data_IF_842783197688
#
_entry.id   IF_842783197688
#
_cell.length_a   1.000
_cell.length_b   1.000
_cell.length_c   1.000
_cell.angle_alpha   90.00
_cell.angle_beta   90.00
_cell.angle_gamma   90.00
#
_symmetry.space_group_name_H-M   'P 1'
#
loop_
_entity.id
_entity.type
_entity.pdbx_description
1 polymer ?
#
# COMPACT_ATOMS: atom_id res chain seq x y z
N UNK A 1 -1.13 -21.12 7.03
CA UNK A 1 -2.85 -21.22 6.36
C UNK A 1 -3.87 -20.76 7.96
N UNK A 2 -3.20 -21.57 8.98
CA UNK A 2 -4.13 -21.14 10.12
C UNK A 2 -4.79 -19.84 10.31
N UNK A 3 -3.99 -18.97 10.09
CA UNK A 3 -4.71 -17.00 10.57
C UNK A 3 -5.69 -17.04 8.80
N UNK A 4 -5.19 -17.10 7.66
CA UNK A 4 -5.68 -17.12 6.66
C UNK A 4 -7.09 -18.21 7.36
N UNK A 5 -7.52 -19.07 7.30
CA UNK A 5 -8.60 -19.86 7.82
C UNK A 5 -9.43 -18.78 8.55
N UNK A 6 -8.72 -18.90 10.02
CA UNK A 6 -9.52 -18.23 10.55
C UNK A 6 -10.27 -16.54 10.34
N UNK A 7 -9.49 -16.29 9.16
CA UNK A 7 -10.06 -14.84 8.82
C UNK A 7 -11.20 -15.00 7.69
N UNK A 8 -10.75 -16.16 7.30
CA UNK A 8 -11.50 -15.93 5.95
C UNK A 8 -12.91 -17.60 6.52
N UNK A 9 -13.03 -17.41 7.67
CA UNK A 9 -14.44 -18.02 8.73
C UNK A 9 -15.08 -16.81 9.54
N UNK A 10 -14.09 -15.79 8.93
CA UNK A 10 -14.60 -14.46 9.93
C UNK A 10 -14.24 -14.51 11.60
N UNK A 11 -13.55 -15.05 12.08
CA UNK A 11 -12.58 -15.13 13.12
C UNK A 11 -11.45 -13.97 13.33
N UNK A 12 -12.06 -13.00 13.34
CA UNK A 12 -10.97 -11.99 12.82
C UNK A 12 -10.08 -11.44 14.02
N UNK A 13 -10.91 -11.86 15.16
CA UNK A 13 -10.00 -11.28 16.57
C UNK A 13 -8.80 -12.78 16.93
N UNK A 14 -8.80 -13.75 16.46
CA UNK A 14 -8.39 -14.84 16.22
C UNK A 14 -7.22 -14.89 15.45
N UNK A 15 -7.54 -14.55 14.26
CA UNK A 15 -6.58 -14.12 13.30
C UNK A 15 -5.58 -13.03 13.66
N UNK A 16 -5.93 -12.35 14.10
CA UNK A 16 -5.26 -10.85 14.45
C UNK A 16 -4.31 -11.20 15.36
N UNK A 17 -5.03 -11.83 16.51
CA UNK A 17 -3.80 -12.56 17.92
C UNK A 17 -2.84 -13.53 17.54
N UNK A 18 -3.44 -14.76 16.71
CA UNK A 18 -2.20 -15.71 16.12
C UNK A 18 -1.06 -14.82 15.10
N UNK A 19 -1.78 -13.59 14.35
CA UNK A 19 -0.54 -12.69 13.82
C UNK A 19 0.27 -12.12 13.98
N UNK A 20 0.33 -11.55 15.16
CA UNK A 20 0.27 -10.42 16.26
C UNK A 20 1.78 -10.85 16.74
N UNK A 21 2.07 -11.59 17.12
CA UNK A 21 3.30 -11.95 17.68
C UNK A 21 4.77 -12.00 16.67
N UNK A 22 4.10 -12.55 15.28
CA UNK A 22 5.13 -12.82 14.21
C UNK A 22 5.25 -11.68 13.19
N UNK A 23 4.46 -9.93 13.58
CA UNK A 23 4.67 -9.29 12.93
C UNK A 23 5.91 -7.90 12.20
N UNK A 24 7.24 -8.68 13.14
CA UNK A 24 8.20 -8.17 13.39
C UNK A 24 9.09 -8.90 12.27
N UNK A 25 8.51 -10.33 11.94
CA UNK A 25 9.96 -11.49 12.10
C UNK A 25 9.62 -11.85 10.45
N UNK A 26 8.73 -11.13 10.11
CA UNK A 26 7.76 -12.04 8.59
C UNK A 26 7.09 -11.16 8.00
N UNK A 27 7.59 -11.00 6.66
CA UNK A 27 6.95 -10.30 5.71
C UNK A 27 4.87 -10.40 5.24
N UNK A 28 5.00 -12.02 5.27
CA UNK A 28 3.72 -12.26 5.13
C UNK A 28 3.12 -12.34 6.30
N UNK A 29 3.63 -12.22 7.40
CA UNK A 29 2.48 -11.89 8.49
C UNK A 29 2.33 -10.59 8.79
N UNK A 30 3.49 -9.99 8.73
CA UNK A 30 3.65 -8.49 8.90
C UNK A 30 1.85 -7.85 7.92
N UNK A 31 2.24 -8.02 6.72
CA UNK A 31 0.83 -7.46 5.95
C UNK A 31 -0.14 -8.32 5.54
N UNK A 32 -0.10 -9.62 5.96
CA UNK A 32 -1.70 -9.99 6.17
C UNK A 32 -2.14 -9.28 7.22
N UNK A 33 -1.31 -8.62 8.77
CA UNK A 33 -1.83 -8.50 10.35
C UNK A 33 -2.53 -7.02 9.49
N UNK A 34 -1.17 -6.09 8.87
CA UNK A 34 -2.03 -4.80 8.58
C UNK A 34 -3.04 -4.70 7.45
N UNK A 35 -2.92 -6.02 6.60
CA UNK A 35 -4.50 -6.29 5.75
C UNK A 35 -5.77 -6.02 6.17
N UNK A 36 -5.44 -7.08 7.07
CA UNK A 36 -7.06 -7.23 8.19
C UNK A 36 -7.67 -5.70 8.70
N UNK A 37 -6.11 -5.20 9.72
CA UNK A 37 -6.82 -3.92 9.95
C UNK A 37 -6.92 -2.50 8.99
N UNK A 38 -6.24 -3.14 7.21
CA UNK A 38 -7.07 -2.23 6.66
C UNK A 38 -8.32 -2.27 6.67
N UNK A 39 -8.96 -3.58 6.67
CA UNK A 39 -10.47 -4.04 5.93
C UNK A 39 -11.19 -3.47 7.20
N UNK A 40 -10.51 -3.72 8.48
CA UNK A 40 -11.74 -2.74 9.22
C UNK A 40 -11.96 -1.66 9.25
N UNK A 41 -10.05 -1.10 9.22
CA UNK A 41 -10.53 0.28 8.91
C UNK A 41 -11.25 1.26 7.76
N UNK A 42 -11.56 0.10 6.53
CA UNK A 42 -12.26 0.37 5.29
C UNK A 42 -13.81 0.05 5.73
N UNK A 43 -14.17 -1.05 6.41
CA UNK A 43 -15.76 -1.22 6.88
C UNK A 43 -16.28 -0.03 7.84
N UNK A 44 -15.48 0.25 9.07
CA UNK A 44 -16.09 1.06 10.20
C UNK A 44 -15.97 2.51 9.62
N UNK A 45 -15.15 2.88 8.86
CA UNK A 45 -14.44 4.19 8.60
C UNK A 45 -14.25 4.87 9.77
N UNK A 46 -13.40 4.59 10.98
CA UNK A 46 -13.40 5.21 12.25
C UNK A 46 -11.60 5.65 12.35
N UNK A 47 -11.54 6.92 12.52
CA UNK A 47 -10.19 7.72 12.27
C UNK A 47 -9.13 7.27 13.10
N UNK A 48 -9.61 6.71 14.33
CA UNK A 48 -8.74 5.49 14.67
C UNK A 48 -8.38 4.24 14.13
N UNK A 49 -9.00 3.50 13.70
CA UNK A 49 -8.80 2.33 12.52
C UNK A 49 -7.84 2.68 11.39
N UNK A 50 -8.42 3.70 10.33
CA UNK A 50 -7.55 3.75 9.89
C UNK A 50 -6.24 4.78 9.85
N UNK A 51 -6.06 5.20 11.23
CA UNK A 51 -4.56 5.58 11.79
C UNK A 51 -4.29 4.13 11.92
N UNK A 52 -3.97 3.65 12.70
CA UNK A 52 -3.49 2.38 13.20
C UNK A 52 -3.31 1.20 11.71
N UNK A 53 -4.23 1.43 11.46
CA UNK A 53 -3.82 0.47 9.52
C UNK A 53 -2.86 0.90 9.20
N UNK A 54 -3.06 2.62 8.81
CA UNK A 54 -1.74 3.45 8.27
C UNK A 54 -0.48 3.42 8.99
N UNK A 55 -0.14 2.95 10.17
CA UNK A 55 1.00 2.97 10.61
C UNK A 55 1.44 1.12 10.66
N UNK A 56 0.53 0.57 10.71
CA UNK A 56 0.99 -0.98 10.49
C UNK A 56 1.48 -1.49 9.16
N UNK A 57 0.65 -0.80 8.36
CA UNK A 57 1.02 -1.18 6.70
C UNK A 57 2.58 -0.30 6.39
N UNK A 58 2.60 0.72 6.62
CA UNK A 58 3.92 1.30 7.03
C UNK A 58 5.15 0.78 7.52
N UNK A 59 4.50 0.07 8.55
CA UNK A 59 5.87 -1.05 9.03
C UNK A 59 5.85 -1.84 8.20
N UNK A 60 4.92 -2.72 8.10
CA UNK A 60 5.17 -3.76 6.80
C UNK A 60 5.97 -3.74 5.72
N UNK A 61 5.43 -2.69 4.88
CA UNK A 61 6.79 -2.15 4.00
C UNK A 61 7.75 -1.69 4.62
N UNK A 62 8.44 -1.29 5.50
CA UNK A 62 9.52 -1.31 6.04
C UNK A 62 10.41 -1.96 6.51
N UNK A 63 9.55 -3.76 6.86
CA UNK A 63 10.10 -4.80 6.96
C UNK A 63 10.38 -5.25 5.39
N UNK A 64 9.77 -5.46 4.46
CA UNK A 64 9.43 -5.51 3.21
C UNK A 64 10.53 -4.55 2.43
N UNK A 65 11.22 -3.95 2.52
CA UNK A 65 12.09 -2.89 1.84
C UNK A 65 13.48 -3.57 2.87
N UNK A 66 13.99 -4.47 4.03
CA UNK A 66 14.79 -5.13 4.73
C UNK A 66 15.44 -5.87 4.15
N UNK A 67 14.38 -6.68 3.49
CA UNK A 67 14.32 -7.90 2.74
C UNK A 67 14.83 -7.77 1.35
N UNK A 68 14.32 -6.53 0.84
CA UNK A 68 14.20 -6.31 -0.81
C UNK A 68 15.89 -6.03 -1.21
N UNK A 69 16.15 -6.44 -2.27
CA UNK A 69 17.70 -6.49 -2.48
C UNK A 69 18.21 -4.93 -2.39
N UNK A 70 19.04 -4.60 -1.62
CA UNK A 70 19.69 -3.19 -1.56
C UNK A 70 20.36 -2.97 -3.08
N UNK A 71 20.25 -2.45 -4.12
CA UNK A 71 21.23 -2.05 -5.02
C UNK A 71 22.47 -1.64 -3.81
N UNK A 72 23.75 -2.03 -4.06
CA UNK A 72 24.44 -1.87 -3.29
C UNK A 72 25.14 -0.91 -3.72
N UNK A 73 25.79 -0.12 -3.48
CA UNK A 73 25.88 1.33 -3.72
C UNK A 73 27.64 1.23 -4.10
N UNK A 74 28.07 -0.47 -4.65
CA UNK A 74 29.47 -0.90 -4.62
C UNK A 74 29.37 -1.39 -6.28
N UNK A 75 28.26 -1.87 -6.32
CA UNK A 75 28.20 -2.20 -8.14
C UNK A 75 27.76 -1.02 -9.21
N UNK A 76 28.09 0.35 -8.71
CA UNK A 76 27.65 1.66 -9.37
C UNK A 76 29.09 2.03 -10.27
N UNK A 77 30.49 1.12 -10.30
CA UNK A 77 31.38 1.58 -11.06
C UNK A 77 32.14 0.30 -11.97
N UNK A 78 30.80 0.06 -12.19
CA UNK A 78 31.84 -0.67 -13.78
C UNK A 78 30.09 -1.25 -14.50
N UNK A 79 29.03 -0.30 -14.84
CA UNK A 79 27.63 -0.04 -15.47
C UNK A 79 27.82 0.09 -17.06
N UNK A 80 28.81 1.07 -17.23
CA UNK A 80 29.13 1.41 -18.25
C UNK A 80 29.12 0.25 -20.03
N UNK A 81 29.32 -0.39 -19.98
CA UNK A 81 29.27 -1.48 -20.77
C UNK A 81 28.33 -3.16 -20.97
N UNK A 82 27.97 -3.02 -19.75
CA UNK A 82 27.33 -4.35 -19.69
C UNK A 82 25.70 -4.01 -19.18
N UNK A 83 24.74 -4.23 -19.25
CA UNK A 83 23.05 -4.41 -18.74
C UNK A 83 23.53 -4.85 -17.31
N UNK A 84 23.00 -4.08 -16.27
CA UNK A 84 22.97 -4.77 -15.63
C UNK A 84 22.55 -6.10 -14.85
N UNK A 85 23.61 -7.31 -14.90
CA UNK A 85 22.71 -8.70 -14.45
C UNK A 85 21.78 -8.80 -14.41
N UNK A 86 21.23 -9.19 -14.66
CA UNK A 86 19.69 -8.96 -13.74
C UNK A 86 19.96 -10.30 -12.68
N UNK A 87 20.81 -10.38 -11.83
CA UNK A 87 21.56 -11.93 -11.66
C UNK A 87 20.42 -12.13 -10.57
N UNK A 88 19.80 -13.12 -10.67
CA UNK A 88 19.49 -14.29 -9.29
C UNK A 88 18.78 -13.83 -8.53
N UNK A 89 17.36 -12.81 -8.21
CA UNK A 89 16.49 -13.09 -7.68
C UNK A 89 17.16 -14.07 -6.45
N UNK A 90 16.36 -14.08 -5.20
CA UNK A 90 16.07 -15.08 -4.21
C UNK A 90 14.51 -15.19 -4.16
N UNK A 91 14.38 -16.13 -3.69
CA UNK A 91 12.68 -16.43 -4.00
C UNK A 91 12.00 -15.44 -2.88
N UNK A 92 12.69 -15.12 -1.69
CA UNK A 92 12.29 -14.50 -0.13
C UNK A 92 12.75 -13.12 -1.21
N UNK A 93 13.64 -12.41 -1.87
CA UNK A 93 13.48 -11.12 -2.49
C UNK A 93 12.71 -10.68 -3.44
N UNK A 94 12.30 -11.82 -4.25
CA UNK A 94 10.83 -11.95 -5.14
C UNK A 94 9.94 -11.67 -4.32
N UNK A 95 9.77 -12.47 -3.30
CA UNK A 95 8.34 -12.13 -2.18
C UNK A 95 8.56 -10.69 -1.37
N UNK A 96 9.43 -10.30 -0.93
CA UNK A 96 10.07 -8.74 -0.81
C UNK A 96 9.59 -7.94 -1.27
N UNK A 97 9.70 -8.28 -3.12
CA UNK A 97 9.42 -7.23 -3.97
C UNK A 97 7.80 -7.20 -4.28
N UNK A 98 7.08 -8.31 -4.26
CA UNK A 98 5.42 -8.27 -4.28
C UNK A 98 5.12 -7.71 -3.12
N UNK A 99 5.33 -8.27 -1.90
CA UNK A 99 4.39 -7.41 -1.01
C UNK A 99 4.49 -6.45 -0.21
N UNK A 100 6.47 -5.75 -1.08
CA UNK A 100 6.01 -4.52 -0.91
C UNK A 100 5.28 -3.89 -2.22
N UNK A 101 4.99 -3.71 -3.28
CA UNK A 101 4.34 -3.73 -4.33
C UNK A 101 2.87 -3.96 -3.50
N UNK A 102 2.53 -4.61 -3.19
CA UNK A 102 0.85 -4.85 -2.15
C UNK A 102 0.39 -3.36 -1.26
N UNK A 103 1.35 -3.98 -0.15
CA UNK A 103 1.91 -2.22 0.42
C UNK A 103 1.71 -1.02 0.14
N UNK A 104 2.15 -0.77 -1.05
CA UNK A 104 1.97 0.45 -2.03
C UNK A 104 0.60 0.52 -2.46
N UNK A 105 -0.11 -0.59 -2.88
CA UNK A 105 -1.64 -0.58 -3.70
C UNK A 105 -2.44 0.06 -2.41
N UNK A 106 -2.19 -0.86 -1.51
CA UNK A 106 -2.79 -0.66 0.09
C UNK A 106 -2.74 0.49 0.56
N UNK A 107 -1.58 1.41 0.76
CA UNK A 107 -1.32 2.32 1.25
C UNK A 107 -1.85 3.78 0.42
N UNK A 108 -2.05 3.10 -0.61
CA UNK A 108 -2.58 3.96 -2.09
C UNK A 108 -4.04 3.94 -1.45
N UNK A 109 -4.92 3.30 -1.63
CA UNK A 109 -6.40 3.07 -1.10
C UNK A 109 -6.30 3.99 0.41
N UNK A 110 -5.86 3.43 1.38
CA UNK A 110 -6.19 3.85 2.45
C UNK A 110 -5.68 5.71 2.31
N UNK A 111 -5.35 6.20 1.01
CA UNK A 111 -5.17 7.56 1.36
C UNK A 111 -6.56 8.33 0.63
N UNK A 112 -7.16 7.75 0.28
CA UNK A 112 -8.82 8.20 0.20
C UNK A 112 -9.54 8.37 1.52
N UNK A 113 -9.32 7.31 2.16
CA UNK A 113 -10.08 7.17 3.34
C UNK A 113 -9.49 8.70 4.08
N UNK A 114 -7.98 8.80 4.16
CA UNK A 114 -7.87 9.27 5.23
C UNK A 114 -7.85 11.10 4.64
N UNK A 115 -7.66 11.43 3.10
CA UNK A 115 -8.17 12.38 2.47
C UNK A 115 -9.45 13.01 3.14
N UNK A 116 -10.27 11.94 3.44
CA UNK A 116 -11.82 12.11 3.96
C UNK A 116 -11.80 12.60 5.25
N UNK A 117 -11.02 12.49 6.31
CA UNK A 117 -10.64 12.61 7.31
C UNK A 117 -10.31 14.14 8.13
N UNK A 118 -9.89 14.82 7.41
CA UNK A 118 -9.55 16.17 7.24
C UNK A 118 -10.53 17.13 6.46
N UNK A 119 -11.06 16.55 5.86
CA UNK A 119 -12.89 17.38 5.11
C UNK A 119 -13.58 16.53 3.90
N UNK A 120 -14.49 16.39 5.02
CA UNK A 120 -16.32 16.27 4.51
C UNK A 120 -15.92 14.55 4.51
N UNK A 121 -16.39 13.87 5.48
CA UNK A 121 -16.78 12.67 5.60
C UNK A 121 -17.90 12.26 4.17
N UNK A 122 -17.77 11.28 3.36
CA UNK A 122 -18.51 10.77 2.41
C UNK A 122 -19.02 9.51 3.46
N UNK A 123 -20.04 10.23 4.53
CA UNK A 123 -21.31 9.38 4.93
C UNK A 123 -21.97 8.80 3.69
N UNK A 124 -22.22 7.29 3.22
CA UNK A 124 -23.54 6.90 2.62
C UNK A 124 -24.61 7.69 2.97
N UNK A 125 -25.17 8.50 2.22
CA UNK A 125 -25.79 9.49 1.68
C UNK A 125 -27.02 9.06 2.26
N UNK A 126 -27.61 8.80 3.18
CA UNK A 126 -29.19 8.67 4.28
C UNK A 126 -29.94 9.50 3.42
N UNK A 127 -31.03 9.78 3.01
CA UNK A 127 -31.98 9.97 2.44
C UNK A 127 -32.28 11.59 3.24
N UNK A 128 -32.43 12.69 2.08
CA UNK A 128 -32.88 13.71 2.14
C UNK A 128 -33.20 14.75 3.01
N UNK A 129 -32.63 16.09 3.19
CA UNK A 129 -33.61 17.14 3.89
C UNK A 129 -33.03 18.47 3.14
N UNK A 130 -33.57 19.32 2.34
CA UNK A 130 -33.35 20.26 1.48
C UNK A 130 -33.64 21.48 2.32
N UNK A 131 -32.59 22.16 3.05
CA UNK A 131 -32.51 23.46 3.04
C UNK A 131 -31.30 24.07 3.95
N UNK A 132 -30.79 24.47 3.07
CA UNK A 132 -30.15 26.17 3.11
C UNK A 132 -29.33 26.32 2.25
N UNK A 133 -30.07 27.48 1.38
CA UNK A 133 -29.38 28.68 1.28
C UNK A 133 -27.91 28.56 0.10
N UNK A 134 -28.12 29.21 -1.18
CA UNK A 134 -27.02 29.71 -1.95
C UNK A 134 -26.47 30.64 -1.52
N UNK A 135 -24.83 31.07 -1.96
CA UNK A 135 -24.27 32.08 -1.73
C UNK A 135 -23.07 32.14 -3.45
N UNK A 136 -23.04 33.23 -3.61
CA UNK A 136 -22.71 33.56 -5.21
C UNK A 136 -20.88 32.90 -5.31
N UNK A 137 -20.86 32.47 -6.51
CA UNK A 137 -19.53 32.08 -7.13
C UNK A 137 -18.28 33.09 -7.01
N UNK A 138 -17.16 32.86 -7.10
CA UNK A 138 -16.22 33.83 -7.44
C UNK A 138 -15.39 33.94 -8.72
N UNK A 139 -15.16 34.95 -9.58
CA UNK A 139 -14.50 35.26 -10.29
C UNK A 139 -13.56 34.48 -11.22
N UNK A 140 -13.01 34.87 -12.32
CA UNK A 140 -12.61 33.28 -13.29
C UNK A 140 -11.24 33.80 -13.12
N UNK A 141 -10.58 34.22 -11.89
CA UNK A 141 -9.00 34.85 -11.96
C UNK A 141 -8.42 33.66 -10.63
N UNK A 142 -9.22 33.11 -10.08
CA UNK A 142 -8.34 32.41 -8.88
C UNK A 142 -8.66 31.30 -8.42
N UNK A 143 -8.83 30.97 -9.74
CA UNK A 143 -9.51 29.28 -10.19
C UNK A 143 -7.68 28.01 -10.19
N UNK A 144 -6.91 28.82 -10.85
CA UNK A 144 -5.52 28.01 -11.49
C UNK A 144 -4.77 28.27 -9.86
N UNK A 145 -5.31 28.76 -8.77
CA UNK A 145 -4.31 28.65 -7.35
C UNK A 145 -5.07 28.04 -6.49
N UNK A 146 -6.08 27.45 -6.88
CA UNK A 146 -7.44 26.62 -5.67
C UNK A 146 -7.06 25.34 -5.82
N UNK A 147 -6.24 24.23 -7.10
CA UNK A 147 -5.75 23.28 -6.73
C UNK A 147 -4.82 22.40 -5.81
N UNK A 148 -3.77 23.88 -5.73
CA UNK A 148 -2.49 23.28 -4.90
C UNK A 148 -2.94 23.62 -3.17
N UNK A 149 -4.16 23.99 -3.14
CA UNK A 149 -4.51 24.22 -1.55
C UNK A 149 -5.28 23.16 -0.80
N UNK A 150 -5.67 22.12 -1.79
CA UNK A 150 -7.06 21.11 -0.98
C UNK A 150 -6.16 20.02 -0.86
N UNK A 151 -5.83 19.91 0.45
CA UNK A 151 -4.84 18.67 1.39
C UNK A 151 -5.72 17.24 0.39
N UNK A 152 -6.93 17.12 0.15
CA UNK A 152 -7.23 16.13 -0.69
C UNK A 152 -6.59 16.00 -2.02
N UNK A 153 -6.00 17.04 -2.70
CA UNK A 153 -5.45 16.88 -4.11
C UNK A 153 -3.96 16.14 -3.95
N UNK A 154 -3.18 16.85 -2.77
CA UNK A 154 -1.94 16.14 -2.35
C UNK A 154 -2.34 14.79 -2.25
N UNK A 155 -3.27 14.51 -1.37
CA UNK A 155 -3.60 13.15 -0.92
C UNK A 155 -3.75 12.29 -1.88
N UNK A 156 -4.64 12.55 -3.18
CA UNK A 156 -4.77 11.98 -4.49
C UNK A 156 -3.36 11.77 -5.29
N UNK A 157 -2.61 13.21 -5.24
CA UNK A 157 -0.83 12.64 -6.50
C UNK A 157 -0.16 11.81 -5.53
N UNK A 158 -0.35 11.55 -3.98
CA UNK A 158 0.49 10.60 -3.24
C UNK A 158 -0.03 9.13 -3.33
N UNK A 159 -1.50 9.02 -3.68
CA UNK A 159 -2.06 7.54 -3.94
C UNK A 159 -1.40 7.37 -5.25
N UNK A 160 -1.82 8.23 -6.53
CA UNK A 160 -1.29 7.77 -7.65
C UNK A 160 -0.43 7.12 -7.83
N UNK A 161 0.95 8.00 -7.33
CA UNK A 161 2.04 8.08 -7.52
C UNK A 161 2.65 6.39 -6.76
N UNK A 162 2.08 5.93 -5.80
CA UNK A 162 2.05 4.48 -4.85
C UNK A 162 1.40 3.35 -6.28
N UNK A 163 0.28 3.91 -6.48
CA UNK A 163 -0.17 3.22 -7.65
C UNK A 163 0.89 2.74 -8.72
N UNK A 164 1.49 4.03 -9.13
CA UNK A 164 2.31 3.79 -10.10
C UNK A 164 3.58 3.15 -9.76
N UNK A 165 4.05 3.02 -8.59
CA UNK A 165 4.80 2.49 -8.38
C UNK A 165 5.68 1.03 -7.97
N UNK A 166 3.51 0.73 -7.79
CA UNK A 166 3.46 -0.75 -7.22
C UNK A 166 3.23 -1.52 -8.76
N UNK A 167 3.06 -0.89 -9.71
CA UNK A 167 3.09 -1.52 -11.03
C UNK A 167 4.14 -1.45 -11.59
N UNK A 168 4.90 -0.55 -11.53
CA UNK A 168 6.42 -0.62 -12.06
C UNK A 168 7.06 -2.21 -11.63
N UNK A 169 6.79 -2.07 -10.36
CA UNK A 169 7.35 -3.17 -9.61
C UNK A 169 6.74 -4.59 -10.40
N UNK A 170 5.50 -4.69 -10.50
CA UNK A 170 5.11 -6.01 -11.29
C UNK A 170 5.38 -5.92 -12.53
N UNK A 171 5.64 -5.15 -12.73
CA UNK A 171 6.16 -4.85 -14.52
C UNK A 171 7.35 -5.64 -14.45
N UNK A 172 8.31 -5.05 -13.45
CA UNK A 172 10.01 -5.46 -13.47
C UNK A 172 9.76 -6.99 -12.68
N UNK A 173 8.60 -8.06 -12.15
CA UNK A 173 8.31 -9.10 -11.61
C UNK A 173 8.23 -9.77 -12.76
N UNK A 174 7.34 -9.32 -13.28
CA UNK A 174 6.95 -10.52 -14.39
C UNK A 174 8.06 -10.36 -15.58
N UNK A 175 8.67 -9.52 -16.08
CA UNK A 175 9.75 -9.71 -16.76
C UNK A 175 10.70 -10.66 -16.39
N UNK A 176 10.95 -10.77 -14.91
CA UNK A 176 12.07 -12.00 -14.64
C UNK A 176 11.29 -13.17 -14.65
N UNK A 177 10.49 -13.67 -14.53
CA UNK A 177 9.17 -14.51 -14.88
C UNK A 177 9.45 -15.38 -15.71
N UNK A 178 8.93 -14.14 -16.85
CA UNK A 178 9.18 -14.39 -18.59
C UNK A 178 10.57 -14.49 -18.77
N UNK A 179 11.68 -14.28 -18.22
CA UNK A 179 12.84 -14.76 -18.36
C UNK A 179 13.41 -16.49 -18.15
N UNK A 180 14.41 -16.90 -18.72
CA UNK A 180 14.75 -18.10 -18.32
C UNK A 180 15.65 -18.29 -17.33
N UNK A 181 15.50 -17.46 -16.38
CA UNK A 181 17.07 -17.32 -15.29
C UNK A 181 16.02 -17.62 -13.53
N UNK A 182 14.63 -17.52 -13.83
CA UNK A 182 13.43 -18.05 -12.34
C UNK A 182 13.98 -19.76 -12.39
N UNK A 183 15.22 -19.76 -11.42
CA UNK A 183 14.73 -21.11 -10.69
C UNK A 183 13.84 -21.16 -9.72
N UNK A 184 12.90 -22.01 -9.64
CA UNK A 184 11.90 -22.42 -9.04
C UNK A 184 12.68 -23.01 -8.10
N UNK A 185 12.67 -22.43 -6.98
CA UNK A 185 13.05 -22.74 -5.45
C UNK A 185 12.44 -24.32 -5.24
N UNK A 186 13.25 -24.97 -4.55
CA UNK A 186 12.91 -26.51 -4.11
C UNK A 186 12.07 -25.97 -2.64
N UNK A 187 10.59 -26.28 -3.00
CA UNK A 187 9.71 -26.58 -1.68
C UNK A 187 9.22 -25.01 -1.08
N UNK A 188 7.90 -24.88 -1.38
CA UNK A 188 6.79 -24.10 -0.34
C UNK A 188 5.81 -24.56 -0.32
#
# INVERSE_FOLDING_TARGET
MTALDLFLTNQFSEALSYLKPRTKESMYHSLTYATILEMQAMMTFDPQDILLAGNMMKEAQMLCQRHRRKSSVTDSFSSLVNRPTLGQFTEEEIHAEVCYAECLLQRAALTFLQGSSHGGAVRPRALHDPSHTYSCPPGPGRQHLFLLQDENMVSFIKGGIKVRNSYQTYKELDSLVQSSQYCKGENH
#
